data_IF_297930609246
#
_entry.id   IF_297930609246
#
_cell.length_a   1.000
_cell.length_b   1.000
_cell.length_c   1.000
_cell.angle_alpha   90.00
_cell.angle_beta   90.00
_cell.angle_gamma   90.00
#
_symmetry.space_group_name_H-M   'P 1'
#
loop_
_entity.id
_entity.type
_entity.pdbx_description
1 polymer ?
#
# COMPACT_ATOMS: atom_id res chain seq x y z
N UNK A 1 15.06 14.97 -1.82
CA UNK A 1 14.04 15.21 -1.15
C UNK A 1 12.90 14.96 -1.26
N UNK A 2 12.03 13.72 -0.95
CA UNK A 2 11.17 13.12 -0.45
C UNK A 2 10.71 11.92 0.70
N UNK A 3 11.97 12.17 2.10
CA UNK A 3 11.66 10.78 2.70
C UNK A 3 10.60 11.08 3.83
N UNK A 4 10.11 11.95 3.82
CA UNK A 4 8.65 12.66 4.38
C UNK A 4 7.25 11.70 4.16
N UNK A 5 6.96 11.55 2.80
CA UNK A 5 5.99 10.92 2.06
C UNK A 5 5.88 9.28 3.01
N UNK A 6 6.90 8.68 2.66
CA UNK A 6 6.63 6.68 3.57
C UNK A 6 5.99 7.38 4.61
N UNK A 7 6.95 8.40 5.57
CA UNK A 7 6.35 8.24 7.02
C UNK A 7 4.74 8.87 7.01
N UNK A 8 4.33 9.44 6.35
CA UNK A 8 2.55 10.08 6.26
C UNK A 8 1.87 8.46 6.00
N UNK A 9 2.95 7.96 4.99
CA UNK A 9 1.71 6.64 4.72
C UNK A 9 1.57 5.96 5.47
N UNK A 10 2.75 5.05 5.94
CA UNK A 10 3.32 4.26 7.07
C UNK A 10 2.53 4.37 8.19
N UNK A 11 2.09 6.04 8.63
CA UNK A 11 1.44 6.95 9.98
C UNK A 11 -0.45 6.66 9.33
N UNK A 12 -0.76 6.56 8.47
CA UNK A 12 -2.27 6.73 8.29
C UNK A 12 -2.86 5.55 7.98
N UNK A 13 -1.81 4.30 7.43
CA UNK A 13 -2.09 3.03 7.13
C UNK A 13 -1.97 2.42 8.73
N UNK A 14 -1.72 2.12 9.48
CA UNK A 14 -1.47 1.73 10.85
C UNK A 14 -2.39 2.40 11.93
N UNK A 15 -2.78 3.79 11.85
CA UNK A 15 -3.71 4.52 12.12
C UNK A 15 -5.35 3.81 11.50
N UNK A 16 -5.59 3.59 10.64
CA UNK A 16 -6.64 3.44 9.74
C UNK A 16 -6.97 1.57 10.25
N UNK A 17 -5.83 1.14 10.23
CA UNK A 17 -5.86 -0.49 10.73
C UNK A 17 -6.28 -0.45 11.82
N UNK A 18 -5.58 0.11 13.03
CA UNK A 18 -5.95 0.20 14.68
C UNK A 18 -7.27 0.56 14.98
N UNK A 19 -7.83 1.37 14.52
CA UNK A 19 -9.01 1.92 14.81
C UNK A 19 -10.49 1.42 14.16
N UNK A 20 -10.00 0.06 13.10
CA UNK A 20 -11.33 -0.68 12.74
C UNK A 20 -12.04 -0.12 11.48
N UNK A 21 -11.37 1.00 11.23
CA UNK A 21 -12.07 1.49 9.85
C UNK A 21 -11.44 2.05 8.86
N UNK A 22 -10.65 1.51 8.32
CA UNK A 22 -9.80 2.22 7.00
C UNK A 22 -10.97 2.73 6.02
N UNK A 23 -10.95 4.07 6.19
CA UNK A 23 -11.61 4.66 4.93
C UNK A 23 -10.57 5.56 4.28
N UNK A 24 -9.49 4.45 3.61
CA UNK A 24 -8.70 4.86 2.36
C UNK A 24 -9.77 5.82 1.32
N UNK A 25 -10.05 6.91 2.36
CA UNK A 25 -10.15 8.24 1.23
C UNK A 25 -8.75 8.67 0.12
N UNK A 26 -8.31 8.42 -1.06
CA UNK A 26 -7.44 8.53 -1.63
C UNK A 26 -7.06 9.38 -2.13
N UNK A 27 -6.87 10.57 -1.52
CA UNK A 27 -6.00 11.65 -1.56
C UNK A 27 -5.06 12.03 -1.29
N UNK A 28 -3.74 11.15 -1.35
CA UNK A 28 -2.75 10.56 -1.26
C UNK A 28 -2.21 9.98 -1.99
N UNK A 29 -1.56 10.43 -3.37
CA UNK A 29 -1.37 10.28 -4.83
C UNK A 29 -0.25 9.11 -4.84
N UNK A 30 0.19 8.41 -3.70
CA UNK A 30 1.15 7.50 -3.86
C UNK A 30 1.12 6.40 -2.63
N UNK A 31 0.48 5.23 -3.33
CA UNK A 31 0.12 4.19 -2.08
C UNK A 31 0.83 3.10 -2.65
N UNK A 32 1.95 2.58 -1.78
CA UNK A 32 2.70 1.70 -1.60
C UNK A 32 2.01 0.42 -1.37
N UNK A 33 1.65 0.04 -2.19
CA UNK A 33 0.90 -1.38 -2.11
C UNK A 33 1.60 -2.62 -1.08
N UNK A 34 2.75 -2.83 -1.67
CA UNK A 34 3.70 -3.55 -1.67
C UNK A 34 5.46 -3.03 -1.52
N UNK A 35 5.64 -2.01 -0.28
CA UNK A 35 6.85 -2.05 -0.38
C UNK A 35 8.21 -2.51 -0.08
N UNK A 36 7.72 -4.29 0.31
CA UNK A 36 8.93 -5.52 0.13
C UNK A 36 9.20 -5.45 -0.87
N UNK A 37 8.11 -5.46 -1.74
CA UNK A 37 9.05 -5.82 -3.56
C UNK A 37 9.27 -4.40 -4.27
N UNK A 38 8.99 -3.38 -3.88
CA UNK A 38 9.16 -2.12 -4.72
C UNK A 38 11.00 -1.91 -4.20
N UNK A 39 11.41 -1.48 -5.33
CA UNK A 39 12.97 -0.62 -5.25
C UNK A 39 12.86 0.13 -4.33
N UNK A 40 11.94 1.17 -4.40
CA UNK A 40 12.37 2.20 -3.09
C UNK A 40 11.60 1.83 -1.90
N UNK A 41 10.79 0.79 -1.68
CA UNK A 41 10.26 0.24 -0.40
C UNK A 41 11.34 -0.38 0.42
N UNK A 42 12.54 -1.16 -0.65
CA UNK A 42 13.02 -2.10 -0.26
C UNK A 42 14.15 -0.94 0.07
N UNK A 43 14.68 0.01 -0.38
CA UNK A 43 15.61 1.03 0.03
C UNK A 43 15.25 1.62 0.87
N UNK A 44 13.98 1.97 1.22
CA UNK A 44 13.07 2.74 2.43
C UNK A 44 13.44 2.01 3.68
N UNK A 45 13.15 0.63 3.58
CA UNK A 45 13.24 -0.82 4.94
C UNK A 45 14.58 -0.58 5.24
N UNK A 46 15.13 -1.04 4.18
CA UNK A 46 17.03 -1.04 4.43
C UNK A 46 17.32 -0.22 5.00
N UNK A 47 16.87 1.37 4.96
CA UNK A 47 17.39 2.55 5.59
C UNK A 47 17.08 2.67 7.17
N UNK A 48 15.43 2.51 7.29
CA UNK A 48 15.05 2.75 8.20
C UNK A 48 15.00 1.27 9.08
N UNK A 49 14.53 0.31 8.73
CA UNK A 49 14.38 -0.95 9.56
C UNK A 49 15.22 -2.55 9.40
N UNK A 50 16.80 -1.89 8.93
CA UNK A 50 17.74 -2.44 8.63
C UNK A 50 17.45 -3.53 7.55
N UNK A 51 18.50 -4.41 7.54
CA UNK A 51 18.29 -5.94 6.20
C UNK A 51 17.44 -6.36 6.87
N UNK A 52 16.48 -6.97 8.02
CA UNK A 52 16.03 -8.03 8.02
C UNK A 52 14.54 -7.83 8.01
N UNK A 53 14.57 -8.42 6.56
CA UNK A 53 12.85 -8.31 6.21
C UNK A 53 12.01 -9.13 6.61
N UNK A 54 12.13 -9.57 7.49
CA UNK A 54 11.01 -10.19 8.64
C UNK A 54 10.32 -8.63 9.36
N UNK A 55 10.98 -8.32 9.22
CA UNK A 55 10.47 -6.34 10.10
C UNK A 55 9.32 -5.87 9.52
N UNK A 56 10.12 -6.57 8.47
CA UNK A 56 9.06 -5.30 7.14
C UNK A 56 7.66 -5.65 6.69
N UNK A 57 7.42 -6.69 7.32
CA UNK A 57 6.16 -7.12 6.78
C UNK A 57 4.91 -6.91 7.84
N UNK A 58 5.34 -6.15 8.95
CA UNK A 58 4.44 -5.27 9.90
C UNK A 58 4.06 -4.11 9.02
N UNK A 59 4.73 -3.89 7.92
CA UNK A 59 5.01 -2.37 7.61
C UNK A 59 4.38 -2.68 6.24
N UNK A 60 3.90 -3.17 5.66
CA UNK A 60 3.76 -3.88 4.33
C UNK A 60 1.94 -4.51 4.20
N UNK A 61 1.37 -3.39 3.48
CA UNK A 61 -0.08 -3.61 3.42
C UNK A 61 -0.53 -4.49 3.03
N UNK A 62 0.39 -5.42 1.76
CA UNK A 62 0.01 -6.86 1.24
C UNK A 62 0.19 -7.54 2.57
N UNK A 63 1.89 -7.49 2.94
CA UNK A 63 1.09 -8.70 4.17
C UNK A 63 0.58 -8.55 5.10
N UNK A 64 -0.14 -7.81 5.75
CA UNK A 64 -1.00 -7.19 6.72
C UNK A 64 -2.24 -7.56 6.45
N UNK A 65 -2.73 -7.37 4.93
CA UNK A 65 -4.32 -8.05 4.82
C UNK A 65 -4.53 -9.54 4.76
N UNK A 66 -3.44 -10.10 4.48
CA UNK A 66 -3.24 -11.62 5.24
C UNK A 66 -3.87 -12.30 6.62
N UNK A 67 -3.54 -11.05 7.41
CA UNK A 67 -3.18 -10.84 8.95
C UNK A 67 -4.37 -10.27 9.27
N UNK A 68 -5.26 -9.92 8.55
CA UNK A 68 -6.40 -9.04 9.04
C UNK A 68 -7.82 -10.05 9.46
N UNK A 69 -8.43 -9.40 10.80
CA UNK A 69 -9.43 -10.11 10.93
C UNK A 69 -10.54 -9.07 11.64
N UNK A 70 -10.15 -8.13 11.49
CA UNK A 70 -11.26 -6.71 12.01
C UNK A 70 -12.84 -6.75 10.77
N UNK A 71 -13.09 -5.96 11.20
CA UNK A 71 -14.65 -6.20 10.64
C UNK A 71 -14.52 -5.72 8.71
N UNK A 72 -15.11 -5.95 7.84
CA UNK A 72 -15.07 -5.69 6.52
C UNK A 72 -14.94 -4.51 7.04
N UNK A 73 -13.73 -4.19 5.48
CA UNK A 73 -12.99 -2.58 5.10
C UNK A 73 -13.80 -2.44 3.62
N UNK A 74 -14.26 -1.18 3.79
CA UNK A 74 -14.25 -0.63 2.38
C UNK A 74 -13.08 0.36 1.70
N UNK A 75 -12.20 -0.65 1.37
CA UNK A 75 -10.55 0.06 0.81
C UNK A 75 -11.32 0.33 -0.78
N UNK A 76 -10.78 1.58 -1.02
CA UNK A 76 -10.71 2.50 -2.74
C UNK A 76 -9.25 2.63 -2.76
N UNK A 77 -9.03 1.73 -4.03
CA UNK A 77 -7.61 2.42 -4.50
C UNK A 77 -7.95 3.30 -5.73
N UNK A 78 -7.57 4.11 -6.36
CA UNK A 78 -7.65 4.98 -7.38
C UNK A 78 -6.21 5.08 -7.77
N UNK A 79 -5.73 4.76 -8.98
CA UNK A 79 -4.24 4.74 -9.60
C UNK A 79 -4.19 5.22 -10.67
N UNK A 80 -3.83 5.93 -11.30
CA UNK A 80 -3.52 6.72 -12.57
C UNK A 80 -2.48 5.66 -13.43
N UNK A 81 -2.66 5.24 -14.81
CA UNK A 81 -2.07 4.25 -15.59
C UNK A 81 -0.89 4.55 -15.66
N UNK A 82 -1.15 6.28 -16.12
CA UNK A 82 0.41 6.92 -16.63
C UNK A 82 1.40 7.34 -15.52
N UNK A 83 1.24 6.69 -14.09
CA UNK A 83 2.19 7.51 -12.68
C UNK A 83 3.26 6.96 -13.25
N UNK A 84 4.31 7.91 -13.28
CA UNK A 84 5.94 7.31 -13.74
C UNK A 84 5.90 5.83 -12.45
N UNK A 85 5.38 6.06 -11.22
CA UNK A 85 5.67 5.52 -10.14
C UNK A 85 5.08 3.87 -10.24
N UNK A 86 3.97 3.76 -11.07
CA UNK A 86 3.19 2.82 -11.32
C UNK A 86 3.81 1.65 -12.09
N UNK A 87 4.37 2.55 -13.68
CA UNK A 87 5.13 2.47 -14.55
C UNK A 87 6.36 2.02 -14.05
N UNK A 88 7.29 2.45 -13.25
CA UNK A 88 8.50 1.70 -12.28
C UNK A 88 8.31 0.82 -11.31
N UNK A 89 6.78 -0.02 -11.02
CA UNK A 89 6.47 -0.63 -10.44
C UNK A 89 6.95 -0.33 -8.63
N UNK A 90 6.53 0.74 -8.09
CA UNK A 90 7.20 1.10 -6.86
C UNK A 90 5.58 0.95 -6.17
N UNK A 91 4.33 0.80 -6.55
CA UNK A 91 3.17 1.02 -6.46
C UNK A 91 2.36 -0.24 -6.01
N UNK A 92 2.85 -1.06 -7.15
CA UNK A 92 1.79 -2.27 -7.24
C UNK A 92 0.79 -2.69 -6.49
N UNK A 93 -0.43 -1.94 -6.68
CA UNK A 93 -1.51 -2.20 -6.38
C UNK A 93 -2.22 -3.69 -6.72
N UNK A 94 -1.44 -3.83 -7.85
CA UNK A 94 -2.19 -5.27 -8.33
C UNK A 94 -2.10 -6.94 -7.26
N UNK A 95 -1.26 -5.79 -6.82
CA UNK A 95 -0.63 -7.37 -5.45
C UNK A 95 -1.29 -7.13 -4.18
N UNK A 96 -1.74 -6.11 -3.88
CA UNK A 96 -2.62 -5.75 -2.69
C UNK A 96 -4.00 -6.30 -3.46
N UNK A 97 -4.80 -6.07 -4.52
CA UNK A 97 -5.87 -6.57 -4.75
C UNK A 97 -5.81 -8.54 -4.91
N UNK A 98 -4.94 -8.58 -5.04
CA UNK A 98 -4.97 -10.58 -5.57
C UNK A 98 -5.05 -10.74 -3.72
N UNK A 99 -3.80 -10.10 -3.09
CA UNK A 99 -4.00 -10.73 -1.83
C UNK A 99 -5.67 -10.30 -1.27
N UNK A 100 -5.93 -9.21 -1.15
CA UNK A 100 -7.40 -8.83 -0.85
C UNK A 100 -8.19 -9.74 -1.31
N UNK A 101 -8.48 -10.21 -2.75
CA UNK A 101 -9.37 -11.22 -3.13
C UNK A 101 -9.14 -12.68 -2.37
N UNK A 102 -7.91 -13.13 -2.06
CA UNK A 102 -7.56 -14.61 -1.64
C UNK A 102 -8.19 -14.51 -0.22
N UNK A 103 -8.05 -13.15 0.12
CA UNK A 103 -8.31 -13.04 2.05
C UNK A 103 -9.62 -12.50 1.99
N UNK A 104 -10.53 -12.93 0.94
CA UNK A 104 -11.98 -12.23 1.20
C UNK A 104 -12.25 -11.08 1.74
N UNK A 105 -11.01 -10.07 1.46
CA UNK A 105 -11.37 -8.27 2.21
C UNK A 105 -12.45 -7.70 0.66
N UNK A 106 -12.94 -6.95 0.92
CA UNK A 106 -13.21 -6.24 -0.17
C UNK A 106 -12.39 -5.16 -0.28
N UNK A 107 -12.52 -4.89 -1.89
CA UNK A 107 -11.20 -3.83 -2.31
C UNK A 107 -12.05 -3.49 -3.61
N UNK A 108 -11.90 -2.11 -4.11
CA UNK A 108 -12.23 -1.36 -5.21
C UNK A 108 -11.23 -0.52 -5.23
N UNK A 109 -10.51 -1.33 -6.78
CA UNK A 109 -8.95 -0.81 -7.51
C UNK A 109 -9.96 -0.61 -8.75
N UNK A 110 -9.65 1.13 -8.94
CA UNK A 110 -10.02 1.38 -10.32
C UNK A 110 -8.10 2.13 -11.05
N UNK A 111 -8.44 1.52 -11.92
CA UNK A 111 -7.19 2.02 -12.85
C UNK A 111 -7.66 2.74 -13.53
N UNK A 112 -7.41 3.93 -13.81
CA UNK A 112 -7.33 5.76 -14.98
C UNK A 112 -6.74 5.22 -15.96
N UNK A 113 -6.93 5.46 -16.96
CA UNK A 113 -6.28 5.63 -18.27
C UNK A 113 -6.77 6.93 -18.72
N UNK A 114 -5.59 8.20 -18.40
CA UNK A 114 -6.03 9.43 -19.44
C UNK A 114 -5.86 9.06 -20.84
N UNK A 115 -7.15 9.09 -21.40
CA UNK A 115 -7.94 9.37 -22.65
C UNK A 115 -7.80 10.76 -22.97
N UNK A 116 -6.48 10.87 -23.91
CA UNK A 116 -6.38 12.43 -24.17
C UNK A 116 -7.84 12.91 -25.14
#
# INVERSE_FOLDING_TARGET
MRAGWLAGWLAGWLAGWRAGGISLLSDCYDDFSNPIKAPWGIKAFTGYLGGDQSKWQEYDATKLVKKYTGPALNMLVDQEKADNFYVEGQLLPDNLSAECASNNVPINLRIHEITL
#
